data_IF_535683264188
#
_entry.id   IF_535683264188
#
_cell.length_a   1.000
_cell.length_b   1.000
_cell.length_c   1.000
_cell.angle_alpha   90.00
_cell.angle_beta   90.00
_cell.angle_gamma   90.00
#
_symmetry.space_group_name_H-M   'P 1'
#
loop_
_entity.id
_entity.type
_entity.pdbx_description
1 polymer ?
#
# COMPACT_ATOMS: atom_id res chain seq x y z
N UNK A 1 -8.07 11.19 -15.72
CA UNK A 1 -8.00 10.73 -17.07
C UNK A 1 -8.21 12.28 -17.90
N UNK A 2 -9.73 12.64 -17.69
CA UNK A 2 -10.04 13.69 -18.33
C UNK A 2 -9.21 15.23 -18.33
N UNK A 3 -8.69 15.50 -16.76
CA UNK A 3 -7.87 16.41 -17.04
C UNK A 3 -6.70 16.58 -17.08
N UNK A 4 -6.27 15.12 -17.19
CA UNK A 4 -4.79 15.20 -18.36
C UNK A 4 -5.08 14.87 -19.68
N UNK A 5 -6.14 15.07 -20.45
CA UNK A 5 -6.45 14.44 -21.85
C UNK A 5 -5.84 13.41 -21.99
N UNK A 6 -5.91 12.39 -20.56
CA UNK A 6 -5.48 11.05 -21.03
C UNK A 6 -5.93 10.25 -22.28
N UNK A 7 -7.45 9.99 -21.44
CA UNK A 7 -8.65 9.45 -22.78
C UNK A 7 -8.32 9.66 -24.07
N UNK A 8 -7.98 11.19 -24.86
CA UNK A 8 -7.62 11.51 -25.72
C UNK A 8 -6.62 10.96 -27.01
N UNK A 9 -5.22 10.47 -25.62
CA UNK A 9 -4.18 10.61 -25.83
C UNK A 9 -3.98 8.84 -26.22
N UNK A 10 -5.74 8.16 -25.71
CA UNK A 10 -5.52 6.70 -26.22
C UNK A 10 -5.27 5.59 -25.05
N UNK A 11 -5.09 6.25 -23.88
CA UNK A 11 -4.96 5.89 -22.49
C UNK A 11 -6.67 5.32 -22.17
N UNK A 12 -6.63 4.22 -21.36
CA UNK A 12 -7.83 3.59 -20.80
C UNK A 12 -7.40 3.31 -19.54
N UNK A 13 -8.74 3.15 -19.11
CA UNK A 13 -9.07 2.91 -17.40
C UNK A 13 -9.48 1.62 -17.10
N UNK A 14 -8.70 1.14 -16.67
CA UNK A 14 -9.33 -0.70 -16.38
C UNK A 14 -9.55 -0.83 -15.18
N UNK A 15 -10.87 -1.67 -15.06
CA UNK A 15 -11.18 -1.74 -13.70
C UNK A 15 -11.16 -3.56 -13.56
N UNK A 16 -10.97 -4.14 -11.89
CA UNK A 16 -10.52 -5.13 -12.03
C UNK A 16 -10.36 -5.56 -10.40
N UNK A 17 -10.03 -6.48 -9.73
CA UNK A 17 -9.72 -6.48 -8.51
C UNK A 17 -8.26 -6.20 -8.62
N UNK A 18 -8.20 -6.21 -6.97
CA UNK A 18 -6.20 -5.88 -7.04
C UNK A 18 -5.52 -6.80 -7.60
N UNK A 19 -5.47 -8.05 -6.79
CA UNK A 19 -4.85 -9.56 -8.12
C UNK A 19 -4.74 -9.51 -9.11
N UNK A 20 -5.79 -8.77 -10.14
CA UNK A 20 -5.69 -8.68 -11.14
C UNK A 20 -4.76 -7.35 -11.82
N UNK A 21 -4.81 -6.24 -11.00
CA UNK A 21 -3.68 -5.47 -11.53
C UNK A 21 -2.41 -5.71 -11.21
N UNK A 22 -1.86 -5.96 -10.05
CA UNK A 22 -0.73 -6.50 -9.34
C UNK A 22 -0.21 -7.94 -10.69
N UNK A 23 -1.14 -8.84 -10.71
CA UNK A 23 -0.97 -9.53 -11.70
C UNK A 23 -0.54 -8.87 -12.91
N UNK A 24 -1.06 -7.95 -13.50
CA UNK A 24 -0.73 -7.54 -14.67
C UNK A 24 0.36 -6.61 -15.00
N UNK A 25 1.00 -5.91 -14.00
CA UNK A 25 2.00 -5.45 -13.42
C UNK A 25 3.00 -6.33 -13.32
N UNK A 26 3.28 -7.12 -12.89
CA UNK A 26 4.38 -8.41 -12.56
C UNK A 26 4.20 -8.95 -14.18
N UNK A 27 3.71 -9.51 -14.60
CA UNK A 27 3.70 -9.83 -16.69
C UNK A 27 4.08 -8.76 -17.40
N UNK A 28 4.02 -7.99 -16.89
CA UNK A 28 4.38 -6.37 -17.61
C UNK A 28 5.83 -6.57 -17.40
N UNK A 29 6.45 -6.51 -16.19
CA UNK A 29 7.75 -6.37 -15.94
C UNK A 29 8.40 -7.61 -16.53
N UNK A 30 8.00 -8.37 -16.40
CA UNK A 30 8.68 -9.78 -16.32
C UNK A 30 8.61 -9.88 -18.20
N UNK A 31 8.15 -9.86 -18.89
CA UNK A 31 8.19 -9.26 -20.30
C UNK A 31 8.42 -7.83 -20.54
N UNK A 32 9.13 -7.08 -20.04
CA UNK A 32 9.44 -5.74 -20.64
C UNK A 32 8.58 -5.07 -21.16
N UNK A 33 7.33 -4.98 -20.46
CA UNK A 33 6.68 -4.12 -21.47
C UNK A 33 6.15 -2.46 -20.64
N UNK A 34 5.62 -1.57 -21.49
CA UNK A 34 5.53 -0.34 -20.68
C UNK A 34 4.37 -0.55 -20.24
N UNK A 35 4.00 -0.24 -19.57
CA UNK A 35 2.82 -0.21 -18.07
C UNK A 35 2.34 1.31 -17.23
N UNK A 36 1.16 1.83 -17.23
CA UNK A 36 1.18 2.80 -16.32
C UNK A 36 -0.04 1.89 -15.24
N UNK A 37 0.24 1.85 -14.19
CA UNK A 37 -0.99 1.60 -12.68
C UNK A 37 -1.48 2.44 -11.77
N UNK A 38 -2.24 2.61 -11.39
CA UNK A 38 -2.67 3.45 -10.39
C UNK A 38 -1.84 2.26 -8.89
N UNK A 39 -1.16 3.06 -8.27
CA UNK A 39 -0.34 2.68 -6.99
C UNK A 39 -0.29 3.64 -6.03
N UNK A 40 -0.05 2.65 -4.48
CA UNK A 40 -0.03 3.48 -3.55
C UNK A 40 1.17 3.35 -2.59
N UNK A 41 1.83 4.17 -1.57
CA UNK A 41 2.68 3.38 -0.45
C UNK A 41 2.02 3.81 0.96
N UNK A 42 2.28 2.70 1.51
CA UNK A 42 3.13 1.90 1.21
C UNK A 42 2.50 0.29 1.04
N UNK A 43 2.73 -0.78 -0.37
CA UNK A 43 2.19 -1.60 -0.68
C UNK A 43 3.51 -2.71 -1.27
N UNK A 44 3.15 -4.10 -1.27
CA UNK A 44 4.14 -5.15 -1.58
C UNK A 44 5.50 -4.96 -2.74
N UNK A 45 4.68 -4.44 -4.01
CA UNK A 45 5.72 -4.34 -5.06
C UNK A 45 6.39 -3.48 -5.24
N UNK A 46 6.48 -2.52 -4.06
CA UNK A 46 7.33 -1.25 -3.89
C UNK A 46 8.35 -1.87 -3.42
N UNK A 47 8.51 -3.41 -2.73
CA UNK A 47 9.51 -4.15 -1.45
C UNK A 47 10.42 -4.83 -3.03
N UNK A 48 9.51 -4.94 -3.96
CA UNK A 48 10.21 -6.56 -4.72
C UNK A 48 11.12 -5.15 -5.97
N UNK A 49 10.01 -4.46 -6.62
CA UNK A 49 10.42 -3.56 -7.96
C UNK A 49 10.44 -2.25 -7.64
N UNK A 50 11.93 -1.87 -8.76
CA UNK A 50 11.67 -0.69 -9.03
C UNK A 50 11.11 0.20 -9.42
N UNK A 51 9.65 0.93 -9.22
CA UNK A 51 8.77 1.38 -9.87
C UNK A 51 8.80 2.97 -9.51
N UNK A 52 9.41 3.81 -10.69
CA UNK A 52 9.12 5.09 -11.06
C UNK A 52 7.62 5.55 -10.50
N UNK A 53 7.59 6.68 -9.62
CA UNK A 53 6.27 7.78 -9.91
C UNK A 53 6.42 9.14 -10.67
N UNK A 54 4.77 8.70 -11.02
CA UNK A 54 4.55 9.78 -12.54
C UNK A 54 4.21 10.93 -11.94
N UNK A 55 5.04 12.29 -11.69
CA UNK A 55 4.79 13.61 -11.46
C UNK A 55 2.97 14.11 -12.03
N UNK A 56 2.39 14.24 -10.83
CA UNK A 56 1.05 14.96 -10.71
C UNK A 56 0.89 15.74 -10.51
N UNK A 57 1.22 17.30 -11.41
CA UNK A 57 1.61 18.35 -11.15
C UNK A 57 -0.18 19.31 -10.64
N UNK A 58 -1.07 18.49 -10.79
CA UNK A 58 -2.49 18.85 -10.76
C UNK A 58 -2.91 18.79 -9.46
N UNK A 59 -2.37 17.95 -8.94
CA UNK A 59 -2.90 17.45 -7.22
C UNK A 59 -3.99 16.76 -7.29
N UNK A 60 -4.03 16.31 -8.25
CA UNK A 60 -5.43 15.33 -8.14
C UNK A 60 -5.53 14.13 -7.39
N UNK A 61 -4.25 13.86 -7.06
CA UNK A 61 -3.89 12.61 -6.13
C UNK A 61 -3.73 12.65 -5.35
N UNK A 62 -4.08 13.86 -4.26
CA UNK A 62 -3.56 14.48 -3.05
C UNK A 62 -2.14 14.86 -3.06
N UNK A 63 -1.78 14.57 -1.59
CA UNK A 63 -0.39 14.65 -1.19
C UNK A 63 -0.09 13.45 -0.24
N UNK A 64 1.19 13.29 0.71
CA UNK A 64 1.41 12.99 1.55
C UNK A 64 0.51 12.67 2.34
N UNK A 65 -0.46 11.60 2.21
CA UNK A 65 -1.25 11.40 3.34
C UNK A 65 -0.58 10.19 3.95
N UNK A 66 -1.23 10.19 5.63
CA UNK A 66 -0.60 9.65 7.00
C UNK A 66 -1.99 8.40 7.18
N UNK A 67 -1.82 7.33 7.38
CA UNK A 67 -2.28 6.07 8.33
C UNK A 67 -2.32 6.44 10.03
N UNK A 68 -3.54 6.23 10.12
CA UNK A 68 -4.09 6.87 11.69
C UNK A 68 -5.11 5.59 11.69
N UNK A 69 -4.60 4.75 13.44
CA UNK A 69 -5.56 4.20 13.98
C UNK A 69 -6.61 4.96 14.78
N UNK A 70 -8.07 4.62 14.27
CA UNK A 70 -9.27 4.92 14.73
C UNK A 70 -10.06 3.94 15.67
N UNK A 71 -10.24 4.60 16.96
CA UNK A 71 -10.63 4.04 18.03
C UNK A 71 -12.36 4.55 18.34
N UNK A 72 -13.32 4.01 18.12
CA UNK A 72 -14.26 4.22 18.47
C UNK A 72 -15.00 4.56 19.69
N UNK A 73 -15.31 6.11 19.61
CA UNK A 73 -15.65 6.46 20.94
C UNK A 73 -15.85 5.78 22.33
N UNK A 74 -17.09 5.41 22.12
CA UNK A 74 -17.76 4.06 22.98
C UNK A 74 -17.24 2.91 23.50
N UNK A 75 -16.27 2.20 22.46
CA UNK A 75 -15.40 1.49 22.86
C UNK A 75 -14.27 1.66 23.44
N UNK A 76 -13.85 2.80 23.43
CA UNK A 76 -12.65 3.14 24.49
C UNK A 76 -12.92 3.23 26.04
N UNK A 77 -13.47 2.65 26.44
CA UNK A 77 -13.73 2.66 28.08
C UNK A 77 -13.10 0.85 27.86
N UNK A 78 -13.39 0.33 27.14
CA UNK A 78 -12.71 -1.12 27.40
C UNK A 78 -11.20 -1.46 27.24
N UNK A 79 -10.20 -0.37 27.22
CA UNK A 79 -9.28 -0.33 26.41
C UNK A 79 -8.43 0.43 28.18
N UNK A 80 -7.38 -0.08 28.73
CA UNK A 80 -6.57 0.81 29.82
C UNK A 80 -5.74 1.77 29.19
N UNK A 81 -5.46 3.30 30.03
CA UNK A 81 -4.55 4.17 29.69
C UNK A 81 -3.22 3.49 28.85
N UNK A 82 -3.02 2.61 29.49
CA UNK A 82 -1.54 1.72 29.01
C UNK A 82 -1.95 1.35 27.55
N UNK A 83 -2.93 0.61 27.63
CA UNK A 83 -3.15 -0.16 25.95
C UNK A 83 -3.49 0.60 25.09
N UNK A 84 -3.77 2.42 25.45
CA UNK A 84 -4.25 3.07 24.18
C UNK A 84 -2.89 3.93 23.77
N UNK A 85 -2.14 4.21 25.22
CA UNK A 85 -0.61 4.44 24.44
C UNK A 85 0.38 3.44 24.23
N UNK A 86 0.45 2.47 24.22
CA UNK A 86 0.71 1.78 23.53
C UNK A 86 0.18 1.35 21.90
N UNK A 87 -1.15 1.68 21.56
CA UNK A 87 -1.25 1.43 20.39
C UNK A 87 -1.15 2.88 19.60
N UNK A 88 -0.89 4.07 20.27
CA UNK A 88 -0.74 5.26 19.86
C UNK A 88 0.96 5.24 19.59
N UNK A 89 2.03 4.81 20.25
CA UNK A 89 2.89 4.86 20.13
C UNK A 89 3.55 3.61 18.58
N UNK A 90 2.47 3.19 18.37
CA UNK A 90 2.97 2.32 17.09
C UNK A 90 3.45 3.12 15.72
N UNK A 91 4.59 2.90 15.35
CA UNK A 91 4.95 3.65 14.39
C UNK A 91 5.82 2.79 13.32
N UNK A 92 5.08 2.76 12.38
CA UNK A 92 5.71 2.08 10.84
C UNK A 92 6.25 2.78 9.88
N UNK A 93 7.32 2.31 8.91
CA UNK A 93 7.72 3.36 7.88
C UNK A 93 6.69 2.45 7.04
N UNK A 94 6.98 3.29 5.66
CA UNK A 94 6.49 2.43 4.04
C UNK A 94 7.44 1.12 4.29
N UNK A 95 8.53 1.58 4.48
CA UNK A 95 9.37 0.13 3.87
C UNK A 95 8.95 -1.40 4.70
N UNK A 96 8.86 -1.22 5.49
CA UNK A 96 8.34 -1.93 6.79
C UNK A 96 6.96 -2.97 6.31
N UNK A 97 6.16 -1.89 6.66
CA UNK A 97 4.58 -2.43 5.86
C UNK A 97 5.12 -2.73 4.21
N UNK A 98 5.60 -2.53 3.67
CA UNK A 98 5.84 -2.88 2.17
C UNK A 98 6.56 -4.53 2.15
N UNK A 99 7.24 -4.60 3.01
CA UNK A 99 8.19 -5.89 3.32
C UNK A 99 7.19 -6.90 4.02
N UNK A 100 6.35 -6.57 5.15
CA UNK A 100 5.57 -7.46 5.39
C UNK A 100 4.13 -7.95 5.03
N UNK A 101 3.88 -6.85 3.90
CA UNK A 101 2.77 -7.28 2.68
C UNK A 101 3.49 -7.98 1.72
N UNK A 102 4.40 -8.04 1.74
CA UNK A 102 5.39 -8.88 0.67
C UNK A 102 5.53 -9.92 1.25
N UNK A 103 6.16 -10.56 2.01
CA UNK A 103 5.47 -11.91 2.81
C UNK A 103 4.72 -12.24 2.64
N UNK A 104 3.57 -11.76 3.10
CA UNK A 104 1.83 -12.13 2.95
C UNK A 104 1.39 -12.67 1.36
N UNK A 105 1.50 -11.44 0.58
CA UNK A 105 1.05 -11.29 -0.67
C UNK A 105 1.29 -12.15 -1.58
N UNK A 106 3.03 -12.77 -1.24
CA UNK A 106 3.73 -12.84 -2.46
C UNK A 106 4.72 -14.29 -1.98
N UNK A 107 4.76 -14.37 -0.58
CA UNK A 107 5.68 -15.83 -0.50
C UNK A 107 4.72 -16.21 0.83
N UNK A 108 2.75 -16.25 0.78
CA UNK A 108 2.31 -17.00 1.44
C UNK A 108 2.31 -17.03 2.81
N UNK A 109 2.81 -16.22 3.51
CA UNK A 109 3.01 -16.37 5.13
C UNK A 109 1.30 -15.98 5.70
N UNK A 110 1.53 -16.58 6.70
CA UNK A 110 0.35 -16.05 7.77
C UNK A 110 0.77 -14.96 8.32
N UNK A 111 -0.68 -13.61 7.79
CA UNK A 111 -0.34 -12.68 8.68
C UNK A 111 -0.39 -12.34 9.94
N UNK A 112 -0.99 -13.18 10.99
CA UNK A 112 -0.60 -12.95 12.28
C UNK A 112 0.85 -13.56 12.75
N UNK A 113 1.50 -14.43 11.94
CA UNK A 113 3.25 -15.42 12.20
C UNK A 113 3.72 -13.87 12.10
N UNK A 114 3.79 -13.28 10.86
CA UNK A 114 4.73 -12.37 9.90
C UNK A 114 4.27 -11.55 11.19
N UNK A 115 3.28 -10.42 11.59
CA UNK A 115 2.87 -9.39 12.52
C UNK A 115 4.01 -10.14 14.17
N UNK A 116 3.64 -10.94 14.63
CA UNK A 116 4.22 -11.25 15.57
C UNK A 116 5.91 -11.57 15.48
N UNK A 117 6.63 -12.46 14.45
CA UNK A 117 8.02 -12.35 14.34
C UNK A 117 8.24 -10.97 13.99
N UNK A 118 8.14 -9.70 13.61
CA UNK A 118 8.07 -8.58 13.24
C UNK A 118 8.15 -7.86 14.67
N UNK A 119 7.09 -7.93 15.49
CA UNK A 119 6.89 -7.09 17.04
C UNK A 119 7.66 -8.12 17.72
N UNK A 120 8.30 -9.25 18.03
CA UNK A 120 9.15 -10.30 18.74
C UNK A 120 10.92 -9.40 18.46
N UNK A 121 10.99 -9.62 17.19
CA UNK A 121 12.30 -8.84 17.22
C UNK A 121 12.78 -7.62 17.69
N UNK A 122 12.04 -6.77 18.06
CA UNK A 122 12.33 -5.40 18.64
C UNK A 122 11.97 -5.34 20.30
#
# INVERSE_FOLDING_TARGET
MEEYGLSEAGYRFHTGSEEGCFGAFERAVENKEWLVVPLWKPQFLHHKYKIREVIEPKGLLGIVDRAVLLLREDRSKQFTSEQLAKLDSLRFSNEIIAELDYKVCREVQELDAVTREWLEER
#
